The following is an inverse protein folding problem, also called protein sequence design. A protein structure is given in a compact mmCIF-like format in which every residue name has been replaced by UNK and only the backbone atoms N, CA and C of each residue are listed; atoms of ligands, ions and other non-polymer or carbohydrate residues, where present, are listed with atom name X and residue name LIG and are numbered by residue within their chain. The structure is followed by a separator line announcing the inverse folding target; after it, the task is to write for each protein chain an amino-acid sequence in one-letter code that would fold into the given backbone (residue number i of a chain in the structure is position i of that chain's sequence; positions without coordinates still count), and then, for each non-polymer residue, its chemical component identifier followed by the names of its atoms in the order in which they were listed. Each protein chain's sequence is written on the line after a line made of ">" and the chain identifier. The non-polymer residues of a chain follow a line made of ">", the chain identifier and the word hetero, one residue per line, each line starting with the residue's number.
data_IF_716383737592
#
_entry.id   IF_716383737592
#
_cell.length_a   1.000
_cell.length_b   1.000
_cell.length_c   1.000
_cell.angle_alpha   90.00
_cell.angle_beta   90.00
_cell.angle_gamma   90.00
#
_symmetry.space_group_name_H-M   'P 1'
#
loop_
_entity.id
_entity.type
_entity.pdbx_description
1 polymer ?
#
# COMPACT_ATOMS: atom_id res chain seq x y z
N UNK A 1 -23.01 -10.63 -10.72
CA UNK A 1 -22.09 -10.09 -11.38
C UNK A 1 -20.72 -10.48 -11.42
N UNK A 2 -20.45 -10.31 -12.53
CA UNK A 2 -18.56 -10.75 -12.85
C UNK A 2 -17.95 -9.86 -12.13
N UNK A 3 -16.28 -9.96 -11.76
CA UNK A 3 -15.59 -9.59 -11.46
C UNK A 3 -14.60 -9.67 -12.48
N UNK A 4 -14.05 -8.51 -12.97
CA UNK A 4 -12.86 -8.31 -13.85
C UNK A 4 -11.64 -8.36 -13.31
N UNK A 5 -10.75 -9.13 -13.42
CA UNK A 5 -9.08 -8.50 -12.46
C UNK A 5 -8.79 -7.43 -13.32
N UNK A 6 -8.24 -6.59 -12.51
CA UNK A 6 -7.66 -5.00 -12.98
C UNK A 6 -6.43 -5.51 -12.98
N UNK A 7 -5.86 -5.44 -11.92
CA UNK A 7 -4.55 -5.22 -11.37
C UNK A 7 -3.86 -5.62 -10.32
N UNK A 8 -2.91 -6.75 -10.17
CA UNK A 8 -1.91 -7.09 -9.08
C UNK A 8 -1.11 -5.84 -8.67
N UNK A 9 -0.94 -4.93 -7.45
CA UNK A 9 0.06 -4.07 -7.69
C UNK A 9 1.33 -4.60 -6.08
N UNK A 10 2.03 -4.55 -6.25
CA UNK A 10 3.17 -5.24 -5.53
C UNK A 10 3.87 -4.37 -5.39
N UNK A 11 4.91 -4.07 -3.73
CA UNK A 11 5.49 -3.05 -3.86
C UNK A 11 7.19 -3.45 -4.19
N UNK A 12 7.86 -2.81 -5.26
CA UNK A 12 8.83 -2.71 -5.52
C UNK A 12 9.86 -1.77 -5.32
N UNK A 13 11.01 -1.79 -5.80
CA UNK A 13 11.58 -0.68 -5.93
C UNK A 13 11.96 0.68 -7.35
N UNK A 14 11.34 -0.01 -8.07
CA UNK A 14 10.64 0.14 -9.72
C UNK A 14 9.19 0.65 -9.55
N UNK A 15 8.15 0.98 -8.56
CA UNK A 15 7.04 1.35 -8.23
C UNK A 15 6.48 2.11 -7.13
N UNK A 16 7.45 2.33 -6.17
CA UNK A 16 7.37 3.00 -4.76
C UNK A 16 8.17 4.20 -4.66
N UNK A 17 7.63 5.08 -4.51
CA UNK A 17 7.87 6.63 -4.09
C UNK A 17 7.81 6.73 -2.38
N UNK A 18 9.49 6.91 -1.87
CA UNK A 18 9.02 7.21 -0.38
C UNK A 18 9.44 8.73 -0.17
N UNK A 19 9.40 9.17 0.87
CA UNK A 19 9.68 10.99 1.61
C UNK A 19 9.42 10.71 3.03
N UNK A 20 8.97 12.01 3.55
CA UNK A 20 9.11 12.00 5.02
C UNK A 20 8.08 11.57 5.51
N UNK A 21 6.75 11.72 4.82
CA UNK A 21 5.34 11.27 5.27
C UNK A 21 4.16 10.82 3.92
N UNK A 22 3.45 10.29 4.37
CA UNK A 22 2.47 9.64 3.74
C UNK A 22 2.16 10.84 2.29
N UNK A 23 1.85 12.23 3.40
CA UNK A 23 1.11 13.27 1.92
C UNK A 23 2.33 13.59 1.24
N UNK A 24 4.07 13.42 1.93
CA UNK A 24 4.86 14.08 0.81
C UNK A 24 5.31 13.05 -0.05
N UNK A 25 5.44 11.53 0.34
CA UNK A 25 4.93 10.82 -0.81
C UNK A 25 4.60 10.67 -1.83
N UNK A 26 2.73 11.00 -2.03
CA UNK A 26 1.84 10.85 -2.43
C UNK A 26 2.00 12.53 -3.35
N UNK A 27 2.18 13.49 -2.75
CA UNK A 27 2.72 14.83 -3.53
C UNK A 27 3.95 14.35 -4.97
N UNK A 28 4.99 13.75 -4.11
CA UNK A 28 5.87 13.23 -4.99
C UNK A 28 5.70 12.12 -6.06
N UNK A 29 4.71 11.30 -5.86
CA UNK A 29 4.22 10.08 -6.74
C UNK A 29 3.51 11.14 -8.03
N UNK A 30 2.37 12.23 -7.74
CA UNK A 30 1.72 12.52 -8.38
C UNK A 30 2.62 13.52 -8.75
N UNK A 31 3.48 14.48 -8.80
CA UNK A 31 4.34 15.12 -9.48
C UNK A 31 5.61 14.64 -10.21
N UNK A 32 4.85 12.82 -10.42
CA UNK A 32 5.93 12.19 -11.05
C UNK A 32 7.25 11.77 -10.97
N UNK A 33 7.69 11.74 -9.55
CA UNK A 33 9.02 11.51 -9.22
C UNK A 33 9.36 10.23 -9.37
N UNK A 34 10.49 9.83 -9.70
CA UNK A 34 11.00 8.36 -10.04
C UNK A 34 10.70 7.57 -8.93
N UNK A 35 10.67 6.44 -8.62
CA UNK A 35 11.03 5.67 -7.49
C UNK A 35 12.53 5.40 -6.65
N UNK A 36 12.05 5.84 -5.51
CA UNK A 36 13.63 5.91 -4.36
C UNK A 36 14.05 5.30 -3.41
N UNK A 37 12.32 3.98 -3.32
CA UNK A 37 12.79 3.28 -2.19
C UNK A 37 14.00 2.31 -2.58
N UNK A 38 14.75 1.47 -1.59
CA UNK A 38 15.22 0.52 -1.87
C UNK A 38 14.43 -0.68 -1.34
N UNK A 39 15.53 -1.88 -1.82
CA UNK A 39 14.72 -3.51 -1.11
C UNK A 39 15.65 -3.33 0.04
N UNK A 40 15.32 -3.89 1.04
CA UNK A 40 15.98 -4.07 2.54
C UNK A 40 16.07 -5.42 2.96
N UNK A 41 15.17 -6.15 2.26
CA UNK A 41 15.16 -7.70 2.25
C UNK A 41 14.20 -8.13 3.66
N UNK A 42 14.06 -9.48 3.82
CA UNK A 42 13.42 -9.76 5.43
C UNK A 42 14.89 -9.82 6.03
N UNK A 43 15.51 -8.94 7.20
CA UNK A 43 16.48 -8.54 7.74
C UNK A 43 15.70 -8.72 9.07
N UNK A 44 15.99 -9.52 10.26
CA UNK A 44 16.90 -10.70 10.41
C UNK A 44 16.20 -12.55 9.85
N UNK A 45 15.75 -12.36 8.66
CA UNK A 45 14.78 -13.26 7.93
C UNK A 45 13.36 -14.26 9.15
N UNK A 46 13.68 -13.56 9.73
CA UNK A 46 12.39 -14.16 10.76
C UNK A 46 11.03 -13.13 10.48
N UNK A 47 10.58 -12.24 9.58
CA UNK A 47 8.77 -11.85 9.44
C UNK A 47 8.69 -12.91 8.37
N UNK A 48 7.21 -12.65 8.52
CA UNK A 48 6.21 -12.79 7.57
C UNK A 48 6.52 -13.00 6.04
N UNK A 49 6.80 -13.24 4.90
CA UNK A 49 6.87 -12.82 4.04
C UNK A 49 5.43 -13.27 3.60
N UNK A 50 5.15 -11.85 2.24
CA UNK A 50 4.40 -12.32 1.43
C UNK A 50 4.27 -12.35 0.01
N UNK A 51 4.09 -14.07 -0.19
CA UNK A 51 4.70 -14.57 -1.37
C UNK A 51 3.14 -15.51 -2.10
N UNK A 52 3.40 -15.16 -3.45
CA UNK A 52 2.01 -16.15 -3.94
C UNK A 52 2.40 -17.84 -4.10
N UNK A 53 1.47 -18.31 -4.56
CA UNK A 53 1.62 -20.21 -4.69
C UNK A 53 2.21 -20.18 -5.79
N UNK A 54 2.95 -21.14 -5.37
CA UNK A 54 3.93 -21.80 -6.59
C UNK A 54 3.50 -22.02 -7.67
N UNK A 55 2.15 -22.46 -7.19
CA UNK A 55 1.36 -23.14 -8.44
C UNK A 55 0.03 -21.93 -8.94
N UNK A 56 0.66 -20.59 -8.52
CA UNK A 56 -0.71 -19.49 -8.86
C UNK A 56 -0.39 -19.64 -10.31
N UNK A 57 -2.08 -19.97 -11.30
CA UNK A 57 -1.94 -20.21 -12.54
C UNK A 57 -3.51 -18.81 -12.63
N UNK A 58 -3.65 -18.06 -11.86
CA UNK A 58 -4.41 -17.09 -12.21
C UNK A 58 -4.46 -15.56 -13.55
N UNK A 59 -4.67 -15.22 -13.33
CA UNK A 59 -4.55 -13.63 -14.27
C UNK A 59 -3.36 -12.79 -13.16
N UNK A 60 -2.89 -12.83 -11.95
CA UNK A 60 -2.03 -12.10 -11.42
C UNK A 60 -1.03 -12.77 -11.25
N UNK A 61 -0.82 -14.24 -11.71
CA UNK A 61 0.68 -15.30 -11.83
C UNK A 61 1.93 -14.30 -12.14
N UNK A 62 1.71 -13.32 -13.47
CA UNK A 62 2.72 -12.87 -13.51
C UNK A 62 3.56 -11.47 -12.69
N UNK A 63 2.51 -11.25 -11.49
CA UNK A 63 2.63 -10.82 -11.07
C UNK A 63 4.29 -10.64 -9.75
N UNK A 64 5.02 -10.32 -9.58
CA UNK A 64 6.54 -10.38 -8.49
C UNK A 64 5.95 -10.69 -7.11
N UNK A 65 6.33 -11.35 -5.90
CA UNK A 65 6.61 -11.34 -4.86
C UNK A 65 6.84 -9.81 -4.72
N UNK A 66 6.29 -9.15 -3.52
CA UNK A 66 6.11 -8.09 -2.53
C UNK A 66 8.09 -7.93 -1.99
N UNK A 67 8.32 -6.85 -2.87
CA UNK A 67 9.65 -6.62 -1.78
C UNK A 67 9.38 -5.61 -0.45
N UNK A 68 10.42 -6.37 0.65
CA UNK A 68 10.39 -5.41 1.86
C UNK A 68 11.23 -4.09 1.56
N UNK A 69 10.48 -2.92 1.68
CA UNK A 69 11.04 -1.59 1.32
C UNK A 69 11.35 -0.32 1.82
N UNK A 70 12.55 0.32 2.16
CA UNK A 70 12.65 1.60 3.04
C UNK A 70 12.76 2.40 1.94
N UNK A 71 13.09 3.93 2.62
CA UNK A 71 14.06 4.76 2.17
C UNK A 71 15.71 4.60 1.91
N UNK A 72 16.41 3.90 2.16
CA UNK A 72 17.83 3.91 2.66
C UNK A 72 18.32 2.20 2.91
N UNK A 73 19.46 1.92 2.25
CA UNK A 73 19.26 0.28 2.87
C UNK A 73 19.67 -0.26 4.52
N UNK A 74 20.47 0.94 5.03
CA UNK A 74 20.57 0.83 6.37
C UNK A 74 19.28 1.61 7.33
N UNK A 75 17.82 1.45 7.26
CA UNK A 75 17.05 1.99 8.51
C UNK A 75 17.78 2.17 9.65
N UNK A 76 17.14 3.51 10.19
CA UNK A 76 17.46 4.30 11.56
C UNK A 76 16.66 4.15 12.32
N UNK A 77 16.65 3.38 13.62
CA UNK A 77 15.65 3.46 14.59
C UNK A 77 14.99 4.68 14.90
N UNK A 78 13.98 4.81 15.67
CA UNK A 78 13.13 6.02 15.72
C UNK A 78 12.51 6.92 14.41
N UNK A 79 12.83 6.01 13.23
CA UNK A 79 12.30 6.99 11.84
C UNK A 79 10.79 6.56 11.66
N UNK A 80 10.31 7.74 10.91
CA UNK A 80 8.52 7.78 10.44
C UNK A 80 8.97 7.92 8.89
N UNK A 81 8.37 6.98 7.92
CA UNK A 81 8.97 6.96 6.70
C UNK A 81 6.90 7.00 5.50
N UNK A 82 6.87 8.18 4.84
CA UNK A 82 6.08 7.45 4.09
C UNK A 82 6.83 7.52 3.07
N UNK A 83 5.30 6.51 2.29
CA UNK A 83 5.51 5.45 0.74
C UNK A 83 3.79 5.77 0.10
N UNK A 84 4.23 5.61 -1.14
CA UNK A 84 3.21 5.76 -2.24
C UNK A 84 3.64 4.98 -3.16
N UNK A 85 2.71 4.40 -3.76
CA UNK A 85 2.25 3.81 -5.51
C UNK A 85 1.32 4.01 -5.89
N UNK A 86 1.15 4.21 -7.38
CA UNK A 86 -0.11 3.86 -8.16
C UNK A 86 -0.90 2.70 -8.77
N UNK A 87 -1.83 2.31 -9.19
CA UNK A 87 -2.42 1.38 -9.80
C UNK A 87 -2.29 1.78 -11.48
N UNK A 88 -2.17 0.33 -12.09
CA UNK A 88 -2.86 1.47 -13.70
C UNK A 88 -3.80 2.09 -13.54
N UNK A 89 -3.56 3.30 -14.76
CA UNK A 89 -4.52 3.84 -15.28
C UNK A 89 -6.07 2.97 -15.80
N UNK A 90 -7.29 3.60 -14.89
CA UNK A 90 -8.40 2.65 -15.27
C UNK A 90 -9.44 3.48 -15.88
N UNK A 91 -9.82 3.40 -16.95
CA UNK A 91 -11.37 4.22 -17.82
C UNK A 91 -11.90 3.84 -17.43
N UNK A 92 -13.52 4.80 -16.68
CA UNK A 92 -14.57 4.63 -16.29
C UNK A 92 -15.73 4.61 -17.22
N UNK A 93 -16.15 3.85 -16.94
CA UNK A 93 -17.66 4.13 -17.87
C UNK A 93 -18.36 5.36 -17.46
N UNK A 94 -19.15 6.04 -18.93
CA UNK A 94 -19.97 7.26 -18.49
C UNK A 94 -20.73 6.80 -18.21
N UNK A 95 -22.21 7.45 -17.47
CA UNK A 95 -23.64 7.16 -17.42
C UNK A 95 -23.58 6.05 -16.34
N UNK A 96 -23.23 5.17 -15.77
CA UNK A 96 -22.89 4.08 -15.01
C UNK A 96 -22.31 4.38 -14.09
N UNK A 97 -22.69 3.24 -12.57
CA UNK A 97 -21.96 3.30 -11.36
C UNK A 97 -20.49 2.76 -11.82
N UNK A 98 -19.14 2.93 -11.76
CA UNK A 98 -18.44 2.23 -11.39
C UNK A 98 -17.95 1.48 -10.05
N UNK A 99 -17.85 0.14 -10.12
CA UNK A 99 -17.61 -0.75 -9.16
C UNK A 99 -16.39 -1.44 -8.78
N UNK A 100 -15.63 -1.00 -7.83
CA UNK A 100 -14.40 -1.98 -7.44
C UNK A 100 -14.55 -2.33 -6.26
N UNK A 101 -13.94 -4.08 -6.49
CA UNK A 101 -13.23 -4.22 -5.16
C UNK A 101 -11.74 -4.22 -4.95
N UNK A 102 -11.55 -3.57 -4.03
CA UNK A 102 -9.81 -3.55 -3.74
C UNK A 102 -9.49 -4.33 -2.71
N UNK A 103 -8.40 -5.20 -2.57
CA UNK A 103 -8.01 -6.40 -1.62
C UNK A 103 -6.65 -5.77 -1.54
N UNK A 104 -6.07 -5.21 -0.20
CA UNK A 104 -4.85 -4.61 0.53
C UNK A 104 -4.28 -5.63 1.23
N UNK A 105 -3.63 -6.35 0.78
CA UNK A 105 -2.74 -6.63 2.21
C UNK A 105 -0.80 -6.33 2.82
N UNK A 106 -0.44 -5.99 3.68
CA UNK A 106 0.23 -5.23 4.16
C UNK A 106 1.23 -5.95 5.49
N UNK A 107 2.40 -5.64 5.16
CA UNK A 107 3.70 -5.95 6.21
C UNK A 107 3.69 -4.58 6.75
N UNK A 108 4.40 -4.23 7.78
CA UNK A 108 5.00 -2.96 8.26
C UNK A 108 5.91 -3.88 9.42
N UNK A 109 6.86 -3.76 9.66
CA UNK A 109 7.59 -3.71 10.59
C UNK A 109 7.47 -3.40 12.23
N UNK A 110 6.77 -2.23 12.43
CA UNK A 110 6.00 -1.85 13.81
C UNK A 110 4.64 -1.48 13.23
N UNK A 111 4.72 -0.15 13.00
CA UNK A 111 3.26 0.24 13.07
C UNK A 111 3.17 1.12 11.53
N UNK A 112 1.84 1.06 10.99
CA UNK A 112 1.63 1.48 9.98
C UNK A 112 0.50 2.02 9.76
N UNK A 113 0.01 3.37 9.06
CA UNK A 113 -1.01 3.82 8.73
C UNK A 113 -1.17 3.94 6.91
N UNK A 114 -2.32 2.60 6.47
CA UNK A 114 -2.48 2.73 5.09
C UNK A 114 -3.92 3.53 4.59
N UNK A 115 -3.56 4.02 3.31
CA UNK A 115 -4.83 4.78 2.95
C UNK A 115 -5.15 4.91 1.23
N UNK A 116 -5.78 4.46 0.79
CA UNK A 116 -6.56 4.36 -0.78
C UNK A 116 -7.02 5.48 -1.37
N UNK A 117 -6.77 6.38 -2.19
CA UNK A 117 -7.33 7.52 -2.83
C UNK A 117 -7.37 6.75 -3.98
N UNK A 118 -8.68 7.50 -4.54
CA UNK A 118 -9.07 7.52 -5.96
C UNK A 118 -8.79 9.06 -6.60
N UNK A 119 -7.88 9.02 -7.38
CA UNK A 119 -6.81 10.02 -8.40
C UNK A 119 -7.43 10.33 -10.09
N UNK A 120 -7.87 11.12 -10.43
CA UNK A 120 -7.87 11.05 -11.69
C UNK A 120 -6.80 11.17 -12.33
N UNK A 121 -6.72 10.09 -13.76
CA UNK A 121 -5.61 10.24 -14.59
C UNK A 121 -4.47 11.07 -14.36
N UNK A 122 -5.02 12.64 -14.48
CA UNK A 122 -3.80 14.09 -14.56
C UNK A 122 -3.37 13.79 -13.40
N UNK A 123 -3.59 13.72 -11.55
CA UNK A 123 -2.93 13.60 -10.87
C UNK A 123 -3.48 14.45 -10.00
N UNK A 124 -4.75 15.46 -11.00
CA UNK A 124 -5.48 16.80 -10.46
C UNK A 124 -6.70 17.10 -8.84
N UNK A 125 -7.22 15.69 -9.34
CA UNK A 125 -8.65 16.05 -8.53
C UNK A 125 -8.65 14.76 -7.72
N UNK A 126 -9.37 14.11 -6.58
CA UNK A 126 -9.53 13.39 -6.15
C UNK A 126 -10.95 12.69 -6.65
N UNK A 127 -11.15 11.99 -6.80
CA UNK A 127 -12.07 11.33 -7.60
C UNK A 127 -13.44 10.83 -6.17
N UNK A 128 -14.60 11.16 -6.42
CA UNK A 128 -15.25 10.83 -5.17
C UNK A 128 -15.63 9.08 -5.07
N UNK A 129 -15.37 8.16 -4.17
CA UNK A 129 -15.50 6.82 -4.03
C UNK A 129 -15.65 6.16 -3.10
N UNK A 130 -16.99 5.91 -3.05
CA UNK A 130 -17.43 5.09 -1.38
C UNK A 130 -16.40 4.38 -0.59
N UNK A 131 -16.22 4.61 0.68
CA UNK A 131 -15.37 3.70 1.60
C UNK A 131 -13.76 3.87 1.03
N UNK A 132 -13.65 4.84 0.06
CA UNK A 132 -12.06 5.41 0.06
C UNK A 132 -11.70 6.29 0.63
N UNK A 133 -10.36 6.97 0.86
CA UNK A 133 -9.91 8.15 1.61
C UNK A 133 -9.95 7.95 3.37
N UNK A 134 -10.10 6.61 3.72
CA UNK A 134 -9.64 6.39 5.43
C UNK A 134 -8.92 5.82 5.61
N UNK A 135 -7.92 6.40 6.92
CA UNK A 135 -6.60 6.11 7.38
C UNK A 135 -6.82 4.43 8.05
N UNK A 136 -6.49 3.60 7.55
CA UNK A 136 -6.23 2.42 8.18
C UNK A 136 -5.14 2.26 9.42
N UNK A 137 -5.27 2.30 10.31
CA UNK A 137 -4.07 2.08 11.33
C UNK A 137 -3.96 0.50 11.98
N UNK A 138 -2.34 0.27 12.01
CA UNK A 138 -1.85 -0.83 12.86
C UNK A 138 -0.82 -0.26 13.59
N UNK A 139 -1.06 -0.27 14.76
CA UNK A 139 0.30 -0.27 16.19
C UNK A 139 0.03 1.59 15.82
N UNK A 140 0.68 1.98 16.18
CA UNK A 140 1.55 3.25 17.15
C UNK A 140 2.35 3.71 16.36
N UNK A 141 2.48 4.99 15.52
CA UNK A 141 3.14 5.76 14.62
C UNK A 141 4.38 6.47 15.82
N UNK A 142 4.45 6.32 17.00
CA UNK A 142 4.98 6.66 17.98
C UNK A 142 6.29 6.21 18.22
N UNK A 143 7.48 6.42 17.33
CA UNK A 143 8.70 5.19 17.59
C UNK A 143 8.93 5.08 19.23
N UNK A 144 9.04 5.57 20.07
CA UNK A 144 9.11 5.19 21.16
C UNK A 144 8.04 3.85 21.58
N UNK A 145 7.17 3.67 20.84
CA UNK A 145 6.42 2.64 21.26
C UNK A 145 7.11 1.09 21.39
N UNK A 146 8.60 1.15 20.85
CA UNK A 146 9.08 -0.14 20.62
C UNK A 146 10.08 -0.46 21.87
N UNK A 147 9.97 0.78 22.75
CA UNK A 147 10.28 0.46 24.53
C UNK A 147 9.06 0.20 25.39
N UNK A 148 8.41 0.89 25.02
CA UNK A 148 6.68 0.28 25.66
C UNK A 148 5.38 1.21 25.18
N UNK A 149 4.71 0.62 24.65
CA UNK A 149 3.98 -1.06 25.29
C UNK A 149 4.64 -2.04 24.57
N UNK A 150 4.80 -1.52 23.24
CA UNK A 150 4.80 -2.80 21.89
C UNK A 150 6.60 -3.87 22.23
N UNK A 151 6.46 -3.78 23.01
CA UNK A 151 8.29 -4.91 23.52
C UNK A 151 7.69 -5.68 24.18
N UNK A 152 7.07 -6.51 24.09
CA UNK A 152 6.20 -8.26 24.30
C UNK A 152 5.61 -8.84 23.06
N UNK A 153 5.81 -9.95 22.91
CA UNK A 153 4.91 -10.84 21.95
C UNK A 153 3.64 -10.58 22.55
N UNK A 154 2.68 -10.89 21.48
CA UNK A 154 3.21 -10.67 20.18
C UNK A 154 3.57 -9.44 19.29
N UNK A 155 4.59 -9.79 18.41
CA UNK A 155 5.00 -8.20 18.05
C UNK A 155 4.54 -8.01 17.00
N UNK A 156 4.62 -6.37 16.41
CA UNK A 156 3.62 -5.72 15.53
C UNK A 156 4.14 -6.73 14.07
N UNK A 157 5.97 -6.83 14.34
CA UNK A 157 6.37 -7.54 13.08
C UNK A 157 5.66 -8.64 12.77
N UNK A 158 5.09 -9.67 13.61
CA UNK A 158 4.69 -10.68 13.34
C UNK A 158 2.99 -10.88 12.63
N UNK A 159 2.49 -9.09 12.42
CA UNK A 159 0.96 -9.69 12.36
C UNK A 159 1.12 -9.45 10.64
N UNK A 160 0.34 -10.17 9.72
CA UNK A 160 -0.06 -9.36 8.08
C UNK A 160 -1.55 -8.47 8.34
N UNK A 161 -1.52 -7.59 7.64
CA UNK A 161 -3.19 -6.78 8.31
C UNK A 161 -3.56 -7.07 6.66
N UNK A 162 -4.80 -7.33 6.82
CA UNK A 162 -5.71 -7.30 5.19
C UNK A 162 -6.76 -6.41 5.24
N UNK A 163 -7.25 -5.57 4.11
CA UNK A 163 -8.14 -5.27 4.40
C UNK A 163 -8.79 -5.07 2.74
N UNK A 164 -10.01 -5.39 2.39
CA UNK A 164 -11.57 -5.63 1.51
C UNK A 164 -12.48 -4.61 1.50
N UNK A 165 -12.30 -3.39 0.32
CA UNK A 165 -13.43 -2.77 0.50
C UNK A 165 -13.76 -2.89 -1.08
N UNK A 166 -15.12 -2.81 -1.04
CA UNK A 166 -16.04 -2.25 -2.06
C UNK A 166 -16.13 -0.81 -2.08
N UNK A 167 -15.71 -0.20 -3.37
CA UNK A 167 -15.47 1.41 -3.80
C UNK A 167 -16.16 1.19 -4.70
N UNK A 168 -17.43 2.32 -4.81
CA UNK A 168 -18.36 3.22 -5.99
C UNK A 168 -18.31 4.31 -6.32
N UNK A 169 -17.95 4.90 -7.40
CA UNK A 169 -17.98 5.74 -8.20
C UNK A 169 -19.59 6.56 -8.16
N UNK A 170 -20.06 8.00 -7.87
CA UNK A 170 -20.77 8.58 -8.47
C UNK A 170 -21.10 8.61 -9.71
N UNK A 171 -22.17 8.72 -10.34
CA UNK A 171 -22.84 8.78 -11.49
C UNK A 171 -21.51 9.84 -12.21
N UNK A 172 -20.97 9.15 -13.47
CA UNK A 172 -19.78 9.64 -13.89
C UNK A 172 -20.58 10.45 -15.38
N UNK A 173 -20.66 11.46 -15.54
CA UNK A 173 -21.25 12.43 -16.77
C UNK A 173 -20.31 12.71 -17.87
N UNK A 174 -18.73 12.46 -17.90
CA UNK A 174 -18.04 12.50 -18.91
C UNK A 174 -16.65 11.50 -18.61
N UNK A 175 -16.04 11.39 -20.13
CA UNK A 175 -15.33 10.20 -19.78
C UNK A 175 -13.58 10.42 -19.03
N UNK A 176 -13.76 10.02 -17.83
CA UNK A 176 -12.84 9.90 -16.30
C UNK A 176 -11.62 8.77 -16.74
N UNK A 177 -10.44 8.97 -16.63
CA UNK A 177 -10.08 8.11 -15.96
C UNK A 177 -9.22 8.19 -14.82
N UNK A 178 -9.34 6.69 -13.99
CA UNK A 178 -9.15 6.78 -12.46
C UNK A 178 -7.91 6.06 -12.20
N UNK A 179 -6.45 6.81 -11.27
CA UNK A 179 -5.82 5.84 -10.68
C UNK A 179 -6.25 5.60 -9.16
N UNK A 180 -5.70 4.53 -8.81
CA UNK A 180 -5.55 4.12 -6.96
C UNK A 180 -4.21 4.49 -6.18
N UNK A 181 -4.74 5.78 -5.66
CA UNK A 181 -3.21 5.29 -4.71
C UNK A 181 -3.24 5.03 -3.64
N UNK A 182 -2.11 3.98 -3.58
CA UNK A 182 -1.76 3.71 -2.25
C UNK A 182 -0.74 3.84 -1.52
N UNK A 183 -0.71 4.99 -0.35
CA UNK A 183 -0.04 5.51 0.80
C UNK A 183 -0.12 5.05 1.50
N UNK A 184 1.37 5.12 2.50
CA UNK A 184 1.31 4.41 3.85
C UNK A 184 2.33 5.47 4.55
N UNK A 185 2.04 5.46 5.87
CA UNK A 185 3.32 5.94 6.66
C UNK A 185 3.97 4.85 7.55
N UNK A 186 5.10 4.40 7.82
CA UNK A 186 5.40 3.61 8.81
C UNK A 186 6.11 3.90 9.77
N UNK A 187 6.14 3.72 11.01
CA UNK A 187 7.22 3.62 12.15
C UNK A 187 8.29 3.06 11.82
N UNK A 188 9.61 2.71 12.00
CA UNK A 188 11.06 2.12 12.53
C UNK A 188 11.03 2.27 14.20
N UNK A 189 10.55 1.67 15.13
CA UNK A 189 10.45 2.38 16.61
C UNK A 189 12.11 1.92 16.98
N UNK A 190 12.34 2.62 17.98
CA UNK A 190 13.30 2.66 18.67
C UNK A 190 13.17 1.34 19.66
N UNK A 191 14.34 0.27 19.74
CA UNK A 191 13.88 -0.90 20.00
C UNK A 191 14.95 -0.55 21.59
N UNK A 192 14.39 -2.07 22.57
CA UNK A 192 15.54 -2.06 23.73
C UNK A 192 15.85 -4.04 23.96
N UNK A 193 15.83 -4.41 22.31
CA UNK A 193 15.66 -5.78 22.43
C UNK A 193 15.82 -6.30 20.89
N UNK A 194 14.86 -7.03 20.44
CA UNK A 194 15.05 -7.64 19.21
C UNK A 194 15.60 -6.77 17.99
N UNK A 195 16.32 -7.43 17.12
CA UNK A 195 16.98 -6.63 16.00
C UNK A 195 15.68 -5.73 14.65
N UNK A 196 15.13 -4.86 15.29
CA UNK A 196 14.53 -4.46 14.28
C UNK A 196 14.95 -3.62 13.11
N UNK A 197 14.53 -4.08 11.88
CA UNK A 197 14.56 -3.39 10.65
C UNK A 197 13.52 -3.08 10.15
N UNK A 198 13.45 -1.40 9.29
CA UNK A 198 12.60 -1.10 8.96
C UNK A 198 12.29 -1.83 7.84
N UNK A 199 10.67 -2.12 7.57
CA UNK A 199 10.62 -2.43 6.31
C UNK A 199 8.67 -2.54 5.92
N UNK A 200 8.55 -1.84 4.88
CA UNK A 200 6.87 -2.19 4.21
C UNK A 200 7.05 -3.27 3.08
N UNK A 201 5.96 -4.00 2.91
CA UNK A 201 6.00 -4.71 1.95
C UNK A 201 3.91 -4.50 1.90
N UNK A 202 3.84 -4.52 0.54
CA UNK A 202 2.42 -4.63 -0.28
C UNK A 202 1.80 -5.48 -0.86
N UNK A 203 0.60 -5.90 -0.94
CA UNK A 203 0.13 -6.60 -2.34
C UNK A 203 -1.36 -5.70 -2.32
N UNK A 204 -2.12 -5.59 -4.07
CA UNK A 204 -3.51 -4.88 -3.75
C UNK A 204 -3.71 -5.07 -5.13
N UNK A 205 -5.24 -6.17 -4.69
CA UNK A 205 -5.46 -6.82 -6.11
C UNK A 205 -6.65 -5.54 -5.84
N UNK A 206 -6.99 -5.38 -7.40
CA UNK A 206 -8.33 -4.43 -7.68
C UNK A 206 -9.00 -5.13 -9.02
N UNK A 207 -10.19 -5.12 -8.45
CA UNK A 207 -11.20 -6.14 -9.62
C UNK A 207 -12.69 -4.57 -9.88
N UNK A 208 -12.56 -5.05 -11.15
CA UNK A 208 -14.00 -4.04 -11.36
C UNK A 208 -14.97 -4.96 -11.69
N UNK A 209 -16.27 -4.83 -10.96
CA UNK A 209 -17.54 -5.10 -10.73
C UNK A 209 -18.30 -4.66 -12.33
N UNK A 210 -18.92 -5.73 -13.11
CA UNK A 210 -19.91 -5.71 -14.49
C UNK A 210 -21.11 -6.10 -13.64
N UNK A 211 -22.14 -4.82 -14.55
CA UNK A 211 -23.15 -5.05 -14.83
C UNK A 211 -23.23 -5.82 -16.18
N UNK A 212 -23.21 -6.93 -15.86
CA UNK A 212 -23.66 -7.66 -17.33
C UNK A 212 -25.27 -7.28 -17.70
#
# INVERSE_FOLDING_TARGET
>A
MASIPIQRLTSSTSNVVAAGSKAAAVTALLGGAAPNSVNVGNAPLIWPQLAKFDNDNTTFAGAANPQFLWSKPVPIPGEIQGFAASSVTIPLSVGVLNSFVIALTVFADNAVTANIQAIDALGLTIVPFTNLNVDLMAGSLNPLSGISPDNKNPYNWQNVRFYSVPATSGLISVALDVKFIFSFEVANYVNNGAINTAGLAFAADIYQSTLL
#
